data_IF_900704721141
#
_entry.id   IF_900704721141
#
_cell.length_a   1.000
_cell.length_b   1.000
_cell.length_c   1.000
_cell.angle_alpha   90.00
_cell.angle_beta   90.00
_cell.angle_gamma   90.00
#
_symmetry.space_group_name_H-M   'P 1'
#
loop_
_entity.id
_entity.type
_entity.pdbx_description
1 polymer ?
#
# COMPACT_ATOMS: atom_id res chain seq x y z
N UNK A 1 28.54 0.99 61.35
CA UNK A 1 27.89 -0.68 62.39
C UNK A 1 27.79 -1.62 60.96
N UNK A 2 28.11 -2.33 61.21
CA UNK A 2 28.27 -3.91 61.29
C UNK A 2 27.26 -4.61 60.24
N UNK A 3 28.58 -5.13 59.70
CA UNK A 3 28.82 -6.57 59.38
C UNK A 3 28.15 -8.12 59.08
N UNK A 4 28.55 -8.57 58.61
CA UNK A 4 29.23 -9.58 57.95
C UNK A 4 27.65 -10.75 57.41
N UNK A 5 28.19 -11.29 56.67
CA UNK A 5 28.41 -12.90 56.93
C UNK A 5 28.57 -13.21 55.11
N UNK A 6 30.00 -13.84 55.10
CA UNK A 6 30.76 -14.98 54.03
C UNK A 6 29.75 -16.01 54.30
N UNK A 7 29.66 -17.06 53.55
CA UNK A 7 30.50 -18.72 53.26
C UNK A 7 30.08 -18.86 51.76
N UNK A 8 30.88 -19.22 50.86
CA UNK A 8 32.12 -20.17 50.49
C UNK A 8 30.80 -21.73 50.21
N UNK A 9 31.00 -22.01 49.32
CA UNK A 9 31.86 -23.27 48.77
C UNK A 9 32.22 -23.65 47.43
N UNK A 10 32.52 -24.64 47.10
CA UNK A 10 33.96 -24.45 45.87
C UNK A 10 33.03 -25.78 45.10
N UNK A 11 33.52 -25.85 44.03
CA UNK A 11 33.50 -27.29 44.04
C UNK A 11 33.06 -27.89 42.57
N UNK A 12 33.36 -27.66 41.37
CA UNK A 12 33.89 -29.00 40.05
C UNK A 12 33.67 -28.68 38.77
N UNK A 13 34.96 -28.50 38.12
CA UNK A 13 34.88 -28.68 37.11
C UNK A 13 34.62 -29.85 36.28
N UNK A 14 33.95 -29.61 35.54
CA UNK A 14 33.61 -31.17 34.46
C UNK A 14 33.57 -31.09 32.86
N UNK A 15 35.21 -31.15 32.73
CA UNK A 15 35.94 -31.29 31.11
C UNK A 15 35.13 -32.40 30.73
N UNK A 16 34.08 -32.35 29.44
CA UNK A 16 33.54 -33.40 28.57
C UNK A 16 34.67 -32.62 27.28
N UNK A 17 35.72 -33.68 26.51
CA UNK A 17 36.09 -33.71 25.33
C UNK A 17 35.27 -34.63 24.73
N UNK A 18 34.71 -34.38 23.88
CA UNK A 18 34.04 -35.29 22.61
C UNK A 18 34.85 -35.56 21.31
N UNK A 19 35.32 -36.63 21.45
CA UNK A 19 36.27 -37.31 20.39
C UNK A 19 35.34 -37.70 19.46
N UNK A 20 35.19 -37.22 17.96
CA UNK A 20 34.49 -37.50 16.61
C UNK A 20 35.21 -38.10 16.00
N UNK A 21 35.34 -39.86 16.51
CA UNK A 21 35.94 -40.86 15.68
C UNK A 21 35.14 -40.70 14.37
N UNK A 22 35.70 -40.28 12.89
CA UNK A 22 35.58 -40.52 11.13
C UNK A 22 36.20 -41.86 11.09
N UNK A 23 34.84 -42.75 10.59
CA UNK A 23 34.92 -44.16 10.10
C UNK A 23 34.36 -43.80 8.79
N UNK A 24 35.72 -43.40 7.39
CA UNK A 24 36.02 -43.31 6.22
C UNK A 24 35.70 -45.07 5.80
N UNK A 25 34.72 -45.35 5.50
CA UNK A 25 34.56 -46.58 4.38
C UNK A 25 33.70 -46.00 3.10
N UNK A 26 34.59 -46.81 2.10
CA UNK A 26 34.60 -46.65 0.93
C UNK A 26 33.64 -47.03 0.36
N UNK A 27 32.60 -47.18 -0.44
CA UNK A 27 32.19 -48.09 -1.66
C UNK A 27 31.82 -47.22 -2.62
N UNK A 28 32.25 -47.53 -3.81
CA UNK A 28 31.79 -47.04 -5.15
C UNK A 28 30.55 -47.59 -5.61
N UNK A 29 30.13 -47.14 -6.10
CA UNK A 29 28.44 -47.72 -6.65
C UNK A 29 28.82 -46.15 -7.53
N UNK A 30 28.68 -46.20 -9.22
CA UNK A 30 28.54 -45.36 -10.12
C UNK A 30 26.85 -45.83 -9.98
N UNK A 31 26.01 -44.68 -9.80
CA UNK A 31 24.64 -44.43 -10.58
C UNK A 31 24.46 -43.50 -10.88
N UNK A 32 24.24 -43.21 -12.23
CA UNK A 32 23.34 -41.34 -12.66
C UNK A 32 22.50 -41.61 -11.63
N UNK A 33 22.12 -40.34 -11.43
CA UNK A 33 20.66 -39.64 -10.84
C UNK A 33 19.83 -39.71 -12.41
N UNK A 34 18.92 -40.28 -12.60
CA UNK A 34 17.31 -39.93 -13.13
C UNK A 34 16.83 -39.11 -12.25
N UNK A 35 16.70 -37.47 -12.45
CA UNK A 35 16.08 -36.99 -11.40
C UNK A 35 14.18 -37.61 -11.64
N UNK A 36 14.18 -38.22 -10.73
CA UNK A 36 12.60 -38.56 -10.03
C UNK A 36 11.96 -37.76 -9.92
N UNK A 37 10.74 -37.13 -10.44
CA UNK A 37 9.51 -36.19 -10.40
C UNK A 37 8.76 -37.00 -9.19
N UNK A 38 8.62 -37.43 -7.79
CA UNK A 38 8.00 -37.97 -7.24
C UNK A 38 7.99 -38.43 -5.92
N UNK A 39 7.76 -37.61 -4.86
CA UNK A 39 7.62 -37.86 -3.42
C UNK A 39 8.43 -37.07 -2.93
N UNK A 40 7.93 -35.46 -2.81
CA UNK A 40 8.21 -34.71 -1.80
C UNK A 40 6.51 -34.55 -1.48
N UNK A 41 6.22 -35.24 -0.61
CA UNK A 41 4.96 -35.05 0.22
C UNK A 41 5.65 -34.43 1.95
N UNK A 42 5.58 -33.72 2.11
CA UNK A 42 6.20 -32.92 3.74
C UNK A 42 6.94 -31.70 3.66
N UNK A 43 6.68 -30.67 2.92
CA UNK A 43 7.00 -29.25 2.80
C UNK A 43 5.71 -28.71 3.69
N UNK A 44 6.57 -28.19 5.07
CA UNK A 44 5.72 -27.35 5.81
C UNK A 44 5.64 -26.00 4.98
N UNK A 45 4.95 -25.41 4.45
CA UNK A 45 4.36 -24.76 3.65
C UNK A 45 5.04 -23.14 3.98
N UNK A 46 5.93 -22.72 3.18
CA UNK A 46 6.68 -21.03 3.74
C UNK A 46 6.13 -20.01 3.49
N UNK A 47 5.63 -20.08 4.44
CA UNK A 47 4.25 -18.61 4.22
C UNK A 47 5.48 -17.49 4.35
N UNK A 48 5.51 -16.95 3.50
CA UNK A 48 6.30 -15.84 2.92
C UNK A 48 5.38 -14.48 2.88
N UNK A 49 4.18 -14.75 2.76
CA UNK A 49 3.32 -13.30 3.05
C UNK A 49 2.63 -14.05 3.85
N UNK A 50 2.18 -12.99 4.56
CA UNK A 50 1.13 -12.83 5.63
C UNK A 50 -0.40 -13.45 4.84
N UNK A 51 -1.17 -14.16 5.87
CA UNK A 51 -2.33 -14.86 5.58
C UNK A 51 -3.46 -13.43 5.45
N UNK A 52 -4.82 -13.81 5.12
CA UNK A 52 -5.92 -12.29 4.85
C UNK A 52 -6.00 -11.96 5.69
N UNK A 53 -6.38 -12.91 7.10
CA UNK A 53 -6.84 -12.78 8.26
C UNK A 53 -5.67 -11.48 9.23
N UNK A 54 -4.92 -11.99 9.15
CA UNK A 54 -3.30 -11.20 9.79
C UNK A 54 -3.52 -9.83 9.24
N UNK A 55 -3.31 -9.75 7.49
CA UNK A 55 -3.50 -8.72 7.22
C UNK A 55 -4.86 -7.70 7.66
N UNK A 56 -6.02 -8.12 7.58
CA UNK A 56 -7.12 -8.18 8.27
C UNK A 56 -7.01 -7.41 9.05
N UNK A 57 -6.73 -8.44 10.18
CA UNK A 57 -6.31 -7.48 11.63
C UNK A 57 -5.51 -6.01 11.76
N UNK A 58 -4.32 -6.31 11.11
CA UNK A 58 -3.13 -5.69 11.09
C UNK A 58 -3.98 -4.38 10.64
N UNK A 59 -4.42 -4.20 9.16
CA UNK A 59 -5.00 -2.86 8.74
C UNK A 59 -6.29 -2.06 9.93
N UNK A 60 -7.19 -3.14 10.67
CA UNK A 60 -8.18 -3.10 11.28
C UNK A 60 -7.77 -1.81 12.35
N UNK A 61 -6.54 -1.80 12.58
CA UNK A 61 -5.88 -0.71 14.13
C UNK A 61 -5.15 0.56 13.13
N UNK A 62 -5.48 0.45 12.08
CA UNK A 62 -4.61 2.05 11.16
C UNK A 62 -6.15 3.11 11.46
N UNK A 63 -4.71 4.11 11.75
CA UNK A 63 -5.68 5.85 12.10
C UNK A 63 -6.29 6.08 11.03
N UNK A 64 -5.98 5.34 9.62
CA UNK A 64 -6.28 6.04 8.55
C UNK A 64 -7.80 5.13 7.91
N UNK A 65 -7.87 4.26 8.50
CA UNK A 65 -9.20 3.36 8.29
C UNK A 65 -10.36 4.56 9.32
N UNK A 66 -10.11 4.86 10.46
CA UNK A 66 -10.81 5.70 11.51
C UNK A 66 -11.31 6.84 10.78
N UNK A 67 -9.84 7.27 10.27
CA UNK A 67 -10.16 8.49 9.45
C UNK A 67 -11.22 8.42 8.33
N UNK A 68 -11.39 7.43 7.57
CA UNK A 68 -12.18 6.74 6.37
C UNK A 68 -13.47 7.29 7.03
N UNK A 69 -13.36 6.46 8.26
CA UNK A 69 -14.89 6.09 8.96
C UNK A 69 -15.53 7.44 9.40
N UNK A 70 -14.96 8.27 9.75
CA UNK A 70 -15.02 9.80 9.85
C UNK A 70 -15.79 10.65 8.47
N UNK A 71 -14.89 10.15 7.57
CA UNK A 71 -15.31 11.27 5.89
C UNK A 71 -16.58 10.80 5.74
N UNK A 72 -16.38 9.44 5.68
CA UNK A 72 -18.02 8.79 4.99
C UNK A 72 -18.89 9.47 5.71
N UNK A 73 -19.06 9.30 7.41
CA UNK A 73 -20.05 10.22 7.97
C UNK A 73 -20.20 11.85 8.04
N UNK A 74 -19.14 12.54 7.69
CA UNK A 74 -19.65 13.55 6.82
C UNK A 74 -19.88 14.11 5.80
N UNK A 75 -19.46 13.01 4.75
CA UNK A 75 -20.20 12.96 3.71
C UNK A 75 -21.72 12.58 3.73
N UNK A 76 -21.99 11.97 4.36
CA UNK A 76 -23.72 11.56 4.87
C UNK A 76 -24.56 12.81 5.25
N UNK A 77 -23.36 13.94 5.78
CA UNK A 77 -24.23 15.07 6.50
C UNK A 77 -24.37 15.98 5.09
N UNK A 78 -22.84 16.11 4.66
CA UNK A 78 -23.47 16.72 3.34
C UNK A 78 -24.56 16.57 2.16
N UNK A 79 -24.50 15.18 2.00
CA UNK A 79 -25.61 14.68 1.51
C UNK A 79 -27.09 14.93 2.19
N UNK A 80 -26.99 15.05 3.26
CA UNK A 80 -28.43 15.59 3.76
C UNK A 80 -28.41 17.13 3.62
N UNK A 81 -27.51 17.97 3.90
CA UNK A 81 -27.81 19.20 4.15
C UNK A 81 -28.12 19.97 2.34
N UNK A 82 -27.37 18.74 1.37
CA UNK A 82 -27.88 19.21 -0.26
C UNK A 82 -29.73 18.53 -0.15
N UNK A 83 -29.98 17.90 0.30
CA UNK A 83 -31.26 17.08 0.03
C UNK A 83 -32.37 18.23 1.18
N UNK A 84 -32.12 19.27 2.31
CA UNK A 84 -32.18 20.06 3.08
C UNK A 84 -32.63 21.36 1.72
N UNK A 85 -31.30 21.46 1.34
CA UNK A 85 -30.60 23.00 0.86
C UNK A 85 -30.90 24.11 1.63
N UNK A 86 -30.67 25.06 0.94
CA UNK A 86 -30.78 26.47 1.92
C UNK A 86 -32.27 27.09 1.81
N UNK A 87 -33.44 26.45 2.25
CA UNK A 87 -34.90 26.80 2.35
C UNK A 87 -35.29 26.63 3.83
N UNK A 88 -34.21 27.71 4.42
CA UNK A 88 -34.95 28.02 6.01
C UNK A 88 -36.29 29.00 6.23
N UNK A 89 -36.73 29.34 6.61
CA UNK A 89 -37.70 30.42 7.71
C UNK A 89 -36.61 31.81 8.35
N UNK A 90 -36.54 32.89 7.58
CA UNK A 90 -36.23 33.43 8.09
C UNK A 90 -37.39 34.49 8.76
N UNK A 91 -37.26 34.62 10.06
CA UNK A 91 -38.09 35.94 10.97
C UNK A 91 -37.17 37.41 10.81
N UNK A 92 -38.06 38.17 10.38
CA UNK A 92 -37.55 39.32 10.43
C UNK A 92 -38.17 40.25 11.22
N UNK A 93 -37.49 41.28 12.25
CA UNK A 93 -38.12 41.70 12.92
C UNK A 93 -37.38 43.55 12.77
N UNK A 94 -38.48 44.32 12.27
CA UNK A 94 -38.82 45.79 12.54
C UNK A 94 -38.91 46.46 12.90
N UNK A 95 -38.20 47.66 13.34
CA UNK A 95 -38.25 49.18 14.33
C UNK A 95 -37.95 50.30 13.27
N UNK A 96 -39.29 50.84 12.85
CA UNK A 96 -38.87 52.30 11.94
C UNK A 96 -38.86 53.44 12.80
N UNK A 97 -38.48 54.54 13.12
CA UNK A 97 -38.92 56.03 13.36
C UNK A 97 -39.32 56.81 12.00
N UNK A 98 -40.37 57.27 12.15
CA UNK A 98 -41.12 58.02 11.21
C UNK A 98 -41.05 59.78 11.96
N UNK A 99 -40.26 60.25 11.03
CA UNK A 99 -40.44 61.57 10.77
C UNK A 99 -41.41 62.34 9.82
N UNK A 100 -42.61 62.91 10.15
CA UNK A 100 -43.29 63.43 8.86
C UNK A 100 -42.51 64.83 8.52
N UNK A 101 -42.08 65.24 7.51
CA UNK A 101 -41.29 66.36 7.43
C UNK A 101 -42.84 68.12 7.28
N UNK A 102 -43.35 67.55 7.21
CA UNK A 102 -44.19 69.10 6.86
C UNK A 102 -45.71 69.20 7.71
N UNK A 103 -45.71 68.22 8.66
CA UNK A 103 -47.18 67.60 9.13
C UNK A 103 -46.68 68.37 10.99
N UNK A 104 -47.99 68.61 11.65
CA UNK A 104 -47.55 68.73 13.26
C UNK A 104 -47.75 67.53 13.72
N UNK A 105 -47.69 66.47 13.20
CA UNK A 105 -47.56 64.89 13.84
C UNK A 105 -46.42 64.39 14.38
N UNK A 106 -46.25 64.10 15.78
CA UNK A 106 -45.29 63.78 16.07
C UNK A 106 -44.90 62.58 15.88
N UNK A 107 -43.12 62.09 16.14
CA UNK A 107 -42.37 61.04 15.97
C UNK A 107 -43.44 59.78 15.70
N UNK A 108 -43.40 58.85 15.44
CA UNK A 108 -44.36 57.81 15.05
C UNK A 108 -43.31 56.38 14.78
N UNK A 109 -43.78 55.34 15.69
CA UNK A 109 -42.92 54.03 16.06
C UNK A 109 -43.57 53.49 15.03
N UNK A 110 -42.98 52.72 14.74
CA UNK A 110 -43.40 51.58 13.29
C UNK A 110 -42.46 50.61 13.78
N UNK A 111 -43.41 49.11 13.90
CA UNK A 111 -43.01 47.81 14.50
C UNK A 111 -43.58 46.74 13.43
N UNK A 112 -42.67 46.41 12.83
CA UNK A 112 -42.86 44.79 12.04
C UNK A 112 -42.40 43.54 12.71
N UNK A 113 -43.11 41.98 12.35
CA UNK A 113 -42.95 41.40 12.11
C UNK A 113 -42.74 40.11 11.34
N UNK A 114 -41.81 39.56 10.73
CA UNK A 114 -42.59 39.23 9.26
C UNK A 114 -41.87 37.61 9.38
N UNK A 115 -42.27 36.90 8.73
CA UNK A 115 -41.72 35.27 8.22
C UNK A 115 -41.67 35.30 6.11
N UNK A 116 -40.26 35.03 6.19
CA UNK A 116 -40.29 34.83 5.00
C UNK A 116 -39.47 33.47 4.63
N UNK A 117 -40.06 32.81 3.25
CA UNK A 117 -39.25 31.71 2.54
C UNK A 117 -39.19 31.21 1.04
N UNK A 118 -37.88 30.88 0.82
CA UNK A 118 -37.63 30.55 -0.24
C UNK A 118 -38.80 28.85 -0.76
N UNK A 119 -39.41 29.23 -1.93
CA UNK A 119 -39.68 28.04 -2.39
C UNK A 119 -38.87 27.41 -3.35
N UNK A 120 -38.63 25.96 -3.34
CA UNK A 120 -38.06 25.71 -4.29
C UNK A 120 -38.51 25.14 -5.27
N UNK A 121 -38.63 25.31 -6.55
CA UNK A 121 -39.28 25.38 -7.68
C UNK A 121 -38.25 24.75 -8.67
N UNK A 122 -39.34 24.11 -9.86
CA UNK A 122 -38.53 23.74 -11.42
C UNK A 122 -37.66 22.65 -11.41
N UNK A 123 -37.72 21.67 -10.68
CA UNK A 123 -37.42 20.21 -10.11
C UNK A 123 -35.80 20.19 -9.61
N UNK A 124 -35.62 21.67 -8.97
CA UNK A 124 -34.79 21.65 -8.06
C UNK A 124 -34.46 20.68 -6.84
N UNK A 125 -35.94 20.46 -6.36
CA UNK A 125 -35.70 19.18 -5.33
C UNK A 125 -35.49 17.71 -5.93
N UNK A 126 -35.81 17.19 -6.83
CA UNK A 126 -35.47 16.09 -7.49
C UNK A 126 -33.54 15.81 -7.79
N UNK A 127 -33.06 16.84 -8.20
CA UNK A 127 -31.92 17.48 -8.75
C UNK A 127 -31.44 17.17 -7.52
N UNK A 128 -31.45 17.94 -6.64
CA UNK A 128 -30.53 18.09 -5.43
C UNK A 128 -30.94 16.62 -4.44
N UNK A 129 -31.86 15.66 -4.68
CA UNK A 129 -31.67 14.71 -4.00
C UNK A 129 -31.03 13.30 -4.64
N UNK A 130 -30.94 14.02 -6.36
CA UNK A 130 -29.99 12.53 -6.89
C UNK A 130 -29.05 13.14 -6.64
N UNK A 131 -28.30 14.34 -6.41
CA UNK A 131 -26.87 14.66 -6.11
C UNK A 131 -26.83 14.46 -4.87
N UNK A 132 -27.75 14.41 -3.76
CA UNK A 132 -27.51 13.60 -2.33
C UNK A 132 -27.13 12.22 -2.27
N UNK A 133 -27.60 11.83 -3.50
CA UNK A 133 -27.59 10.11 -3.63
C UNK A 133 -26.29 10.03 -4.18
N UNK A 134 -25.74 10.61 -5.32
CA UNK A 134 -24.56 10.60 -6.07
C UNK A 134 -23.56 10.67 -4.69
N UNK A 135 -23.67 11.86 -4.11
CA UNK A 135 -22.61 11.86 -2.79
C UNK A 135 -22.61 10.68 -1.78
N UNK A 136 -23.24 10.39 -1.67
CA UNK A 136 -23.17 8.76 -0.73
C UNK A 136 -22.73 7.77 -1.80
N UNK A 137 -22.99 7.30 -2.62
CA UNK A 137 -22.38 6.44 -4.07
C UNK A 137 -20.78 7.11 -3.82
N UNK A 138 -20.62 7.73 -4.18
CA UNK A 138 -19.03 8.92 -4.09
C UNK A 138 -18.32 8.48 -2.94
N UNK A 139 -19.14 8.78 -1.93
CA UNK A 139 -18.19 7.93 -0.71
C UNK A 139 -18.29 6.65 -0.48
N UNK A 140 -18.69 5.64 -0.50
CA UNK A 140 -18.59 4.30 -0.32
C UNK A 140 -17.60 4.10 -1.43
N UNK A 141 -17.39 4.49 -2.60
CA UNK A 141 -16.47 4.22 -3.64
C UNK A 141 -14.84 5.06 -3.10
N UNK A 142 -15.28 6.45 -2.32
CA UNK A 142 -13.99 6.63 -2.26
C UNK A 142 -13.28 5.78 -0.29
N UNK A 143 -14.50 5.29 0.02
CA UNK A 143 -13.93 4.26 0.73
C UNK A 143 -13.29 3.00 0.33
N UNK A 144 -13.99 2.25 -0.18
CA UNK A 144 -13.51 0.81 -1.20
C UNK A 144 -12.04 1.19 -1.86
N UNK A 145 -12.01 2.87 -2.38
CA UNK A 145 -10.12 2.93 -2.64
C UNK A 145 -9.41 3.41 -1.67
N UNK A 146 -10.07 3.59 -0.25
CA UNK A 146 -9.37 3.99 0.89
C UNK A 146 -8.54 2.14 1.43
N UNK A 147 -9.34 1.65 1.29
CA UNK A 147 -9.56 0.08 2.15
C UNK A 147 -8.38 -0.24 1.10
N UNK A 148 -8.22 -0.04 -0.58
CA UNK A 148 -7.57 -0.88 -1.35
C UNK A 148 -5.98 -0.13 -0.77
N UNK A 149 -5.37 1.49 -1.20
CA UNK A 149 -5.02 1.98 -1.11
C UNK A 149 -3.72 1.16 0.53
N UNK A 150 -4.68 1.16 1.49
CA UNK A 150 -4.57 0.97 2.84
C UNK A 150 -3.85 -0.68 2.96
N UNK A 151 -3.95 -1.56 2.00
CA UNK A 151 -3.76 -2.98 1.42
C UNK A 151 -2.52 -2.87 0.38
N UNK A 152 -2.76 -1.78 -0.27
CA UNK A 152 -1.24 -2.06 -1.09
C UNK A 152 -0.22 -0.76 -0.74
N UNK A 153 -0.46 -0.13 0.42
CA UNK A 153 0.77 0.56 1.84
C UNK A 153 1.37 -0.66 2.40
N UNK A 154 0.83 -1.94 2.59
CA UNK A 154 0.60 -2.86 3.53
C UNK A 154 1.48 -3.01 2.88
N UNK A 155 1.29 -3.84 1.82
CA UNK A 155 2.21 -4.75 0.59
C UNK A 155 3.83 -3.86 0.29
N UNK A 156 3.80 -2.37 0.07
CA UNK A 156 4.50 -1.67 0.07
C UNK A 156 5.93 -1.76 1.46
N UNK A 157 5.43 -1.67 2.58
CA UNK A 157 5.94 -2.03 3.66
C UNK A 157 6.70 -3.49 4.01
N UNK A 158 5.69 -4.41 3.49
CA UNK A 158 5.76 -5.70 3.48
C UNK A 158 6.94 -6.26 2.92
N UNK A 159 7.37 -5.18 1.55
CA UNK A 159 8.09 -5.35 0.61
C UNK A 159 9.40 -5.17 1.28
N UNK A 160 9.27 -3.58 1.50
CA UNK A 160 10.94 -3.35 2.81
C UNK A 160 10.94 -4.22 3.79
N UNK A 161 10.46 -5.41 4.56
CA UNK A 161 11.16 -6.33 4.90
C UNK A 161 11.34 -7.16 4.50
N UNK A 162 10.91 -7.68 3.70
CA UNK A 162 11.52 -8.89 2.65
C UNK A 162 12.60 -8.71 2.13
N UNK A 163 13.05 -7.55 1.39
CA UNK A 163 14.27 -6.81 1.00
C UNK A 163 15.06 -7.17 2.32
N UNK A 164 15.06 -6.33 3.38
CA UNK A 164 16.14 -6.44 4.23
C UNK A 164 16.04 -8.26 4.55
N UNK A 165 15.55 -9.26 4.58
CA UNK A 165 14.92 -10.52 5.07
C UNK A 165 16.31 -10.90 3.68
N UNK A 166 16.47 -10.40 2.61
CA UNK A 166 17.15 -10.86 1.65
C UNK A 166 18.42 -10.50 1.68
N UNK A 167 18.56 -9.23 2.31
CA UNK A 167 20.00 -9.01 2.22
C UNK A 167 20.28 -9.75 3.12
N UNK A 168 20.06 -10.02 4.74
CA UNK A 168 20.43 -10.76 5.79
C UNK A 168 21.03 -12.24 5.11
N UNK A 169 20.23 -12.67 4.32
CA UNK A 169 20.84 -13.89 3.86
C UNK A 169 21.42 -14.15 2.53
N UNK A 170 21.83 -13.03 1.52
CA UNK A 170 22.71 -12.74 1.05
C UNK A 170 23.94 -12.85 1.52
N UNK A 171 24.08 -11.88 2.71
CA UNK A 171 25.30 -11.50 3.46
C UNK A 171 25.66 -12.72 4.45
N UNK A 172 24.84 -13.55 4.89
CA UNK A 172 24.84 -14.83 5.97
C UNK A 172 25.79 -15.77 4.81
N UNK A 173 25.60 -16.04 3.49
CA UNK A 173 25.91 -16.90 2.37
C UNK A 173 26.74 -16.39 2.46
N UNK A 174 27.27 -15.07 2.03
CA UNK A 174 28.91 -14.68 1.95
C UNK A 174 29.92 -14.88 3.00
N UNK A 175 29.41 -14.30 4.13
CA UNK A 175 30.00 -14.72 5.24
C UNK A 175 30.51 -16.15 5.49
N UNK A 176 29.81 -17.00 5.49
CA UNK A 176 30.30 -18.60 5.85
C UNK A 176 30.82 -19.07 4.70
N UNK A 177 30.62 -18.33 2.98
CA UNK A 177 31.47 -18.51 2.41
C UNK A 177 33.09 -18.10 2.40
N UNK A 178 33.11 -16.71 2.98
CA UNK A 178 34.35 -16.25 3.45
C UNK A 178 35.25 -16.89 4.43
N UNK A 179 34.41 -17.21 5.13
CA UNK A 179 34.93 -18.22 6.47
C UNK A 179 35.65 -19.57 6.00
N UNK A 180 35.15 -20.21 5.13
CA UNK A 180 35.52 -21.15 4.68
C UNK A 180 36.79 -21.30 4.07
N UNK A 181 36.95 -20.13 3.03
CA UNK A 181 37.85 -19.91 2.32
C UNK A 181 39.43 -19.22 3.19
N UNK A 182 39.30 -18.51 4.17
CA UNK A 182 40.23 -18.12 5.31
C UNK A 182 40.54 -19.47 5.97
N UNK A 183 39.68 -20.12 6.65
CA UNK A 183 39.99 -21.42 6.86
C UNK A 183 41.29 -22.26 6.14
N UNK A 184 40.70 -22.52 4.78
CA UNK A 184 41.92 -23.41 3.91
C UNK A 184 43.09 -22.44 3.83
N UNK A 185 42.77 -21.17 3.75
CA UNK A 185 44.07 -20.35 3.60
C UNK A 185 45.17 -20.67 4.83
N UNK A 186 44.44 -20.36 5.97
CA UNK A 186 45.34 -20.61 7.26
C UNK A 186 45.73 -22.03 7.07
N UNK A 187 45.33 -23.08 6.66
CA UNK A 187 45.63 -24.57 6.89
C UNK A 187 46.76 -24.56 6.00
N UNK A 188 46.51 -24.41 4.50
CA UNK A 188 48.11 -24.03 3.50
C UNK A 188 49.20 -23.10 4.28
N UNK A 189 48.72 -21.90 4.57
CA UNK A 189 50.17 -21.47 5.05
C UNK A 189 50.69 -21.77 6.37
N UNK A 190 50.18 -22.61 7.07
CA UNK A 190 50.51 -23.44 8.05
C UNK A 190 51.58 -24.55 7.66
N UNK A 191 51.32 -25.48 6.67
CA UNK A 191 51.95 -26.06 5.59
C UNK A 191 53.42 -25.08 5.14
N UNK A 192 53.55 -23.68 4.84
CA UNK A 192 54.60 -22.92 4.40
C UNK A 192 53.87 -22.93 2.86
N UNK A 193 53.03 -23.41 1.90
CA UNK A 193 52.48 -23.39 0.89
C UNK A 193 51.66 -22.07 0.29
N UNK A 194 51.32 -21.43 1.05
CA UNK A 194 50.82 -20.26 0.54
C UNK A 194 51.35 -18.82 1.18
N UNK A 195 51.96 -18.03 0.40
CA UNK A 195 52.22 -16.15 0.98
C UNK A 195 51.52 -15.99 2.08
N UNK A 196 52.60 -15.05 2.78
CA UNK A 196 51.48 -14.31 4.06
C UNK A 196 50.78 -13.50 3.40
N UNK A 197 51.10 -12.68 2.45
CA UNK A 197 49.47 -11.62 1.91
C UNK A 197 48.72 -12.34 1.25
N UNK A 198 48.56 -13.25 1.06
CA UNK A 198 47.22 -13.81 0.39
C UNK A 198 46.37 -14.69 1.97
N UNK A 199 47.15 -15.27 2.67
CA UNK A 199 46.63 -15.51 3.70
C UNK A 199 45.63 -13.97 4.47
N UNK A 200 46.58 -13.00 4.86
CA UNK A 200 46.08 -11.41 5.33
C UNK A 200 45.15 -11.16 4.14
N UNK A 201 45.06 -11.52 2.66
CA UNK A 201 44.01 -11.03 1.94
C UNK A 201 42.17 -11.58 2.46
N UNK A 202 42.65 -13.24 2.79
CA UNK A 202 41.71 -14.24 2.95
C UNK A 202 40.75 -13.55 4.24
N UNK A 203 42.12 -13.46 4.81
CA UNK A 203 41.24 -12.91 6.36
C UNK A 203 40.49 -11.72 6.36
N UNK A 204 41.00 -10.53 5.67
CA UNK A 204 40.41 -9.13 5.41
C UNK A 204 38.86 -9.46 5.03
N UNK A 205 38.81 -10.27 3.34
CA UNK A 205 37.81 -10.66 3.11
C UNK A 205 36.73 -11.50 4.25
N UNK A 206 36.96 -11.67 4.84
CA UNK A 206 36.37 -12.96 6.16
C UNK A 206 35.75 -11.51 7.20
N UNK A 207 36.86 -10.86 7.66
CA UNK A 207 36.19 -10.16 8.48
C UNK A 207 35.16 -9.21 7.73
N UNK A 208 35.41 -8.41 6.11
CA UNK A 208 34.50 -7.38 5.74
C UNK A 208 33.38 -7.99 5.59
N UNK A 209 32.97 -9.36 4.83
CA UNK A 209 31.78 -10.05 4.77
C UNK A 209 31.08 -10.89 6.56
N UNK A 210 31.97 -10.48 7.44
CA UNK A 210 31.12 -10.87 8.88
C UNK A 210 30.72 -9.27 9.28
N UNK A 211 31.57 -8.09 8.93
CA UNK A 211 30.92 -6.90 9.24
C UNK A 211 29.74 -6.68 8.34
N UNK A 212 29.60 -6.95 7.18
CA UNK A 212 28.27 -6.48 6.06
C UNK A 212 26.96 -7.44 6.65
N UNK A 213 26.96 -8.81 7.12
CA UNK A 213 26.31 -9.66 7.99
C UNK A 213 25.91 -8.84 8.98
N UNK A 214 26.31 -8.31 9.81
CA UNK A 214 26.36 -7.13 11.41
C UNK A 214 25.64 -6.21 10.70
N UNK A 215 26.15 -5.70 9.54
CA UNK A 215 24.84 -4.38 9.15
C UNK A 215 23.71 -5.01 8.94
N UNK A 216 23.48 -6.05 7.86
CA UNK A 216 22.17 -6.23 7.22
C UNK A 216 21.56 -6.54 8.39
N UNK A 217 21.98 -7.60 9.18
CA UNK A 217 21.19 -8.06 10.39
C UNK A 217 20.32 -6.61 11.19
N UNK A 218 21.37 -6.00 11.56
CA UNK A 218 21.04 -4.35 12.40
C UNK A 218 19.86 -3.47 11.01
N UNK A 219 20.15 -3.75 10.35
CA UNK A 219 19.00 -2.99 9.27
C UNK A 219 17.27 -3.76 9.29
N UNK A 220 17.69 -5.50 9.21
CA UNK A 220 16.60 -5.93 9.32
C UNK A 220 15.99 -5.91 10.61
N UNK A 221 16.94 -5.71 11.40
CA UNK A 221 16.19 -5.50 13.25
C UNK A 221 15.76 -4.50 13.41
N UNK A 222 15.97 -2.92 12.75
CA UNK A 222 15.56 -1.89 12.68
C UNK A 222 14.23 -2.00 11.64
N UNK A 223 13.98 -3.12 10.82
CA UNK A 223 12.95 -2.84 9.87
C UNK A 223 11.44 -3.49 10.68
N UNK A 224 12.41 -4.44 11.10
CA UNK A 224 11.05 -5.09 12.23
C UNK A 224 10.62 -4.24 13.28
N UNK A 225 11.73 -3.71 14.26
CA UNK A 225 10.88 -2.78 15.03
C UNK A 225 10.28 -1.66 14.51
N UNK A 226 10.81 -1.10 13.30
CA UNK A 226 9.58 0.04 12.68
C UNK A 226 8.26 -0.66 12.19
N UNK A 227 8.07 -1.59 11.95
CA UNK A 227 7.15 -2.07 11.65
C UNK A 227 5.89 -2.48 12.86
N UNK A 228 6.79 -3.03 13.61
CA UNK A 228 5.85 -3.85 14.77
C UNK A 228 5.32 -2.49 15.39
N UNK A 229 6.18 -0.91 15.33
CA UNK A 229 4.74 -0.14 15.86
C UNK A 229 3.70 0.12 14.98
N UNK A 230 3.81 -0.35 14.03
CA UNK A 230 2.86 0.47 12.89
C UNK A 230 1.76 -1.25 12.73
N UNK A 231 1.84 -1.80 12.44
CA UNK A 231 1.89 -3.93 13.23
C UNK A 231 1.84 -4.27 14.06
N UNK A 232 1.31 -4.09 15.31
CA UNK A 232 1.90 -4.71 16.43
C UNK A 232 1.45 -6.22 16.51
N UNK A 233 -0.23 -6.48 15.73
CA UNK A 233 -0.26 -7.91 15.62
C UNK A 233 0.64 -8.85 14.84
N UNK A 234 1.21 -8.40 13.80
CA UNK A 234 1.94 -9.36 13.04
C UNK A 234 3.12 -9.95 13.29
N UNK A 235 3.40 -11.53 13.24
CA UNK A 235 4.67 -12.07 13.60
C UNK A 235 5.68 -11.38 12.20
N UNK A 236 6.84 -11.33 12.59
CA UNK A 236 7.62 -11.20 11.91
C UNK A 236 9.01 -12.29 11.34
N UNK A 237 8.64 -13.26 12.12
CA UNK A 237 9.48 -14.72 12.02
C UNK A 237 8.81 -15.94 10.53
N UNK A 238 10.04 -14.92 9.30
CA UNK A 238 9.54 -15.70 8.40
C UNK A 238 10.76 -16.13 7.70
N UNK A 239 11.08 -16.96 6.74
CA UNK A 239 12.14 -17.33 6.30
C UNK A 239 11.90 -17.41 5.03
N UNK A 240 13.20 -17.20 4.25
CA UNK A 240 13.34 -16.99 2.93
C UNK A 240 13.10 -18.27 2.35
N UNK A 241 12.80 -18.98 0.84
CA UNK A 241 12.84 -20.00 0.47
C UNK A 241 14.61 -20.36 -0.05
N UNK A 242 15.24 -21.38 0.00
CA UNK A 242 16.62 -21.44 -0.24
C UNK A 242 16.38 -22.73 -1.52
N UNK A 243 15.81 -22.84 -2.25
CA UNK A 243 15.99 -23.68 -3.63
C UNK A 243 15.00 -23.25 -4.54
N UNK A 244 15.49 -23.11 -5.61
CA UNK A 244 14.30 -22.80 -6.96
C UNK A 244 12.91 -23.88 -6.39
N UNK A 245 12.75 -25.38 -6.41
CA UNK A 245 11.80 -26.02 -6.41
C UNK A 245 10.79 -25.24 -5.20
N UNK A 246 10.95 -24.70 -4.06
CA UNK A 246 10.32 -23.72 -3.10
C UNK A 246 9.85 -22.44 -3.90
N UNK A 247 10.74 -21.44 -4.60
CA UNK A 247 10.24 -20.60 -5.16
C UNK A 247 9.19 -21.00 -6.23
N UNK A 248 9.36 -21.87 -7.60
CA UNK A 248 8.18 -21.87 -7.77
C UNK A 248 6.80 -22.72 -7.78
N UNK A 249 6.99 -23.55 -6.11
CA UNK A 249 6.00 -23.71 -5.69
C UNK A 249 5.35 -22.55 -4.97
N UNK A 250 6.09 -21.76 -3.91
CA UNK A 250 5.52 -20.18 -4.03
C UNK A 250 4.81 -19.63 -5.11
N UNK A 251 5.64 -19.69 -6.15
CA UNK A 251 4.61 -19.02 -7.57
C UNK A 251 3.99 -19.42 -8.18
N UNK A 252 3.32 -20.64 -7.49
CA UNK A 252 2.14 -21.85 -8.65
C UNK A 252 1.25 -21.93 -7.53
N UNK A 253 1.36 -21.62 -6.05
CA UNK A 253 0.85 -21.97 -5.20
C UNK A 253 -0.97 -21.62 -5.02
N UNK A 254 -0.92 -20.01 -5.28
CA UNK A 254 -2.10 -19.41 -5.54
C UNK A 254 -2.70 -18.97 -6.77
N UNK A 255 -4.07 -18.52 -6.70
CA UNK A 255 -5.11 -18.94 -8.23
C UNK A 255 -3.82 -17.77 -9.34
N UNK A 256 -4.43 -18.67 -10.22
CA UNK A 256 -3.51 -18.62 -11.55
C UNK A 256 -3.91 -17.17 -12.05
N UNK A 257 -3.20 -16.20 -12.36
CA UNK A 257 -3.66 -15.11 -12.77
C UNK A 257 -3.98 -15.37 -14.45
N UNK A 258 -4.81 -14.54 -14.84
CA UNK A 258 -5.76 -14.29 -15.90
C UNK A 258 -4.43 -14.85 -17.27
N UNK A 259 -4.66 -15.68 -18.20
CA UNK A 259 -3.42 -16.14 -18.93
C UNK A 259 -4.77 -15.27 -20.22
N UNK A 260 -5.21 -14.80 -20.14
CA UNK A 260 -6.35 -13.72 -21.76
C UNK A 260 -5.59 -12.57 -20.64
N UNK A 261 -5.41 -11.99 -21.41
CA UNK A 261 -4.57 -10.03 -21.24
C UNK A 261 -6.44 -9.78 -21.10
N UNK A 262 -6.89 -9.67 -22.29
CA UNK A 262 -8.02 -8.70 -22.51
C UNK A 262 -9.02 -9.27 -21.80
N UNK A 263 -9.53 -10.32 -21.28
CA UNK A 263 -10.56 -10.85 -19.79
C UNK A 263 -9.68 -9.95 -18.89
N UNK A 264 -8.73 -10.20 -18.26
CA UNK A 264 -8.33 -9.26 -16.80
C UNK A 264 -8.35 -7.68 -17.36
N UNK A 265 -7.81 -7.28 -18.37
CA UNK A 265 -8.26 -5.85 -18.34
C UNK A 265 -9.62 -5.53 -18.12
N UNK A 266 -10.46 -6.07 -18.78
CA UNK A 266 -12.02 -5.58 -19.06
C UNK A 266 -12.37 -6.03 -17.03
N UNK A 267 -11.91 -7.32 -16.83
CA UNK A 267 -12.02 -7.27 -15.22
C UNK A 267 -11.69 -5.93 -14.08
N UNK A 268 -10.59 -5.59 -14.64
CA UNK A 268 -9.49 -4.90 -13.92
C UNK A 268 -10.04 -3.52 -13.62
N UNK A 269 -10.49 -2.98 -15.33
CA UNK A 269 -11.31 -1.71 -15.07
C UNK A 269 -12.57 -1.96 -14.50
N UNK A 270 -13.04 -2.72 -14.57
CA UNK A 270 -15.03 -2.98 -14.07
C UNK A 270 -15.00 -2.82 -12.36
N UNK A 271 -13.65 -3.72 -12.15
CA UNK A 271 -13.86 -3.77 -10.30
C UNK A 271 -13.28 -2.79 -9.68
N UNK A 272 -12.70 -1.80 -10.61
CA UNK A 272 -11.72 -0.68 -9.83
C UNK A 272 -12.28 0.20 -9.47
N UNK A 273 -12.05 0.20 -7.61
CA UNK A 273 -12.74 1.65 -6.93
C UNK A 273 -12.80 2.95 -7.39
N UNK A 274 -11.07 2.83 -8.25
CA UNK A 274 -10.41 4.10 -8.87
C UNK A 274 -11.37 4.88 -9.98
N UNK A 275 -11.70 3.58 -11.03
CA UNK A 275 -12.42 3.72 -11.80
C UNK A 275 -13.99 4.20 -11.56
N UNK A 276 -14.66 3.44 -10.39
CA UNK A 276 -16.01 3.69 -9.96
C UNK A 276 -15.78 4.97 -9.73
N UNK A 277 -14.49 5.28 -8.53
CA UNK A 277 -15.22 6.76 -8.10
C UNK A 277 -14.84 7.93 -9.36
N UNK A 278 -13.78 7.56 -10.25
CA UNK A 278 -14.13 8.71 -10.99
C UNK A 278 -15.34 8.83 -12.31
N UNK A 279 -16.15 7.46 -12.21
CA UNK A 279 -17.40 7.80 -13.19
C UNK A 279 -18.38 8.23 -12.33
N UNK A 280 -18.41 8.20 -10.27
CA UNK A 280 -19.76 8.58 -10.20
C UNK A 280 -19.16 10.05 -9.72
N UNK A 281 -17.93 10.60 -9.61
CA UNK A 281 -16.99 11.87 -9.62
C UNK A 281 -18.10 12.58 -10.91
N UNK A 282 -17.86 12.27 -12.07
CA UNK A 282 -18.40 12.71 -13.32
C UNK A 282 -19.98 12.82 -13.18
N UNK A 283 -20.70 11.73 -12.57
CA UNK A 283 -22.04 11.67 -12.54
C UNK A 283 -22.62 12.98 -11.63
N UNK A 284 -21.59 13.04 -10.35
CA UNK A 284 -21.67 14.09 -9.48
C UNK A 284 -21.53 15.46 -9.92
N UNK A 285 -20.50 15.90 -10.69
CA UNK A 285 -20.24 16.96 -11.66
C UNK A 285 -21.46 17.17 -12.71
N UNK A 286 -22.02 16.28 -13.55
CA UNK A 286 -23.20 16.37 -14.10
C UNK A 286 -24.89 16.52 -13.24
N UNK A 287 -24.78 15.99 -12.08
CA UNK A 287 -25.82 16.64 -11.27
C UNK A 287 -25.85 17.85 -10.72
N UNK A 288 -24.72 18.29 -10.22
CA UNK A 288 -24.08 19.56 -10.22
C UNK A 288 -24.96 20.73 -11.19
N UNK A 289 -24.28 20.18 -12.81
CA UNK A 289 -24.54 21.22 -13.89
C UNK A 289 -25.10 21.30 -14.43
N UNK A 290 -26.39 20.33 -13.64
CA UNK A 290 -28.10 20.19 -14.26
C UNK A 290 -28.61 21.44 -13.11
N UNK A 291 -27.95 21.21 -11.71
CA UNK A 291 -28.60 22.12 -10.69
C UNK A 291 -28.00 23.54 -10.84
N UNK A 292 -26.90 23.93 -11.20
CA UNK A 292 -26.59 25.34 -11.67
C UNK A 292 -27.21 25.75 -12.79
N UNK A 293 -27.42 24.70 -14.13
CA UNK A 293 -28.22 25.36 -15.13
C UNK A 293 -30.22 25.79 -14.63
N UNK A 294 -30.76 25.01 -13.85
CA UNK A 294 -31.72 25.53 -13.81
C UNK A 294 -31.82 26.29 -12.16
N UNK A 295 -30.61 26.93 -11.76
CA UNK A 295 -30.30 28.26 -11.05
C UNK A 295 -30.30 29.53 -11.79
N UNK A 296 -30.36 28.98 -13.22
CA UNK A 296 -31.00 30.60 -14.01
C UNK A 296 -32.61 31.02 -13.89
N UNK A 297 -33.36 29.93 -13.50
CA UNK A 297 -34.46 30.25 -12.95
C UNK A 297 -34.75 30.37 -11.30
N UNK A 298 -34.77 31.21 -11.14
CA UNK A 298 -34.68 32.06 -9.56
C UNK A 298 -35.15 31.50 -9.02
N UNK A 299 -35.66 30.89 -7.70
CA UNK A 299 -36.94 30.78 -6.59
C UNK A 299 -37.17 31.58 -6.26
N UNK A 300 -38.47 32.13 -6.01
CA UNK A 300 -39.44 32.81 -5.03
C UNK A 300 -39.12 32.61 -3.70
N UNK A 301 -39.41 33.55 -3.19
CA UNK A 301 -39.62 34.00 -1.73
C UNK A 301 -41.09 33.88 -1.14
N UNK A 302 -41.83 33.88 -0.41
CA UNK A 302 -42.92 33.89 0.13
C UNK A 302 -42.98 34.28 1.34
N UNK A 303 -43.58 35.42 1.93
CA UNK A 303 -43.57 36.35 3.40
C UNK A 303 -44.64 36.58 3.46
N UNK A 304 -45.02 36.51 4.63
CA UNK A 304 -46.07 37.33 5.50
C UNK A 304 -45.71 38.18 6.54
N UNK A 305 -46.17 39.44 6.58
CA UNK A 305 -45.67 39.83 7.51
C UNK A 305 -47.12 40.46 8.47
N UNK A 306 -46.69 41.37 9.65
CA UNK A 306 -47.62 42.15 10.22
C UNK A 306 -46.84 43.40 10.66
N UNK A 307 -47.54 44.64 10.73
CA UNK A 307 -46.83 45.54 11.38
C UNK A 307 -47.45 46.11 12.01
N UNK A 308 -47.42 47.17 12.78
CA UNK A 308 -47.88 48.30 13.67
C UNK A 308 -47.58 49.97 13.50
N UNK A 309 -47.93 50.48 12.57
CA UNK A 309 -48.14 51.86 11.92
C UNK A 309 -48.28 53.09 13.27
N UNK A 310 -47.63 54.18 13.07
CA UNK A 310 -47.90 55.36 13.59
C UNK A 310 -48.58 54.82 15.37
N UNK A 311 -47.41 54.54 15.86
CA UNK A 311 -47.15 54.11 17.26
C UNK A 311 -48.55 53.43 17.96
N UNK A 312 -49.28 52.83 16.76
CA UNK A 312 -50.12 51.59 17.33
C UNK A 312 -51.76 52.52 17.02
N UNK A 313 -51.24 53.03 16.36
CA UNK A 313 -52.89 53.28 15.53
C UNK A 313 -53.63 52.64 14.60
N UNK A 314 -52.79 52.38 14.36
CA UNK A 314 -52.79 51.19 12.50
C UNK A 314 -52.43 50.02 12.74
N UNK A 315 -52.86 48.42 12.49
CA UNK A 315 -52.83 47.54 11.97
C UNK A 315 -52.48 47.36 10.59
N UNK A 316 -50.92 46.78 9.98
CA UNK A 316 -51.33 46.02 8.73
C UNK A 316 -50.76 44.91 8.34
N UNK A 317 -51.32 43.79 7.89
CA UNK A 317 -51.08 42.48 7.77
C UNK A 317 -51.18 42.22 6.38
N UNK A 318 -49.85 41.76 5.68
CA UNK A 318 -49.60 41.78 4.52
C UNK A 318 -48.75 40.33 3.96
N UNK A 319 -48.83 40.00 2.27
CA UNK A 319 -47.97 39.10 1.89
C UNK A 319 -47.03 39.36 1.18
N UNK A 320 -45.63 38.63 0.89
CA UNK A 320 -44.98 39.71 0.02
C UNK A 320 -44.58 38.51 -0.63
N UNK A 321 -44.24 38.76 -2.23
CA UNK A 321 -43.46 37.59 -2.83
C UNK A 321 -42.25 38.46 -3.16
N UNK A 322 -40.93 38.00 -3.59
CA UNK A 322 -39.83 38.19 -3.43
C UNK A 322 -39.53 37.06 -4.96
N UNK A 323 -39.12 38.05 -6.06
CA UNK A 323 -38.55 37.35 -7.46
C UNK A 323 -37.35 37.50 -7.48
N UNK A 324 -36.27 36.75 -7.73
CA UNK A 324 -34.46 37.75 -7.42
C UNK A 324 -34.74 37.53 -9.98
N UNK A 325 -34.03 38.80 -9.86
CA UNK A 325 -34.08 38.50 -11.16
C UNK A 325 -32.54 37.62 -11.55
N UNK A 326 -32.72 37.02 -12.92
CA UNK A 326 -31.26 36.33 -12.94
C UNK A 326 -30.47 37.30 -14.05
N UNK A 327 -29.44 37.33 -13.48
CA UNK A 327 -28.52 37.85 -13.75
C UNK A 327 -27.32 37.42 -15.05
N UNK A 328 -26.89 37.43 -15.80
CA UNK A 328 -25.59 36.93 -16.70
C UNK A 328 -24.49 35.99 -16.11
N UNK A 329 -24.52 36.20 -14.48
CA UNK A 329 -23.48 35.06 -13.77
C UNK A 329 -23.77 33.79 -13.89
N UNK A 330 -25.73 33.71 -13.79
CA UNK A 330 -25.73 32.57 -13.67
C UNK A 330 -25.46 31.93 -14.93
N UNK A 331 -25.75 32.16 -16.07
CA UNK A 331 -25.36 31.88 -17.30
C UNK A 331 -24.08 31.23 -17.85
N UNK A 332 -23.23 32.07 -17.21
CA UNK A 332 -21.84 31.86 -17.31
C UNK A 332 -21.62 30.97 -16.15
N UNK A 333 -22.10 30.66 -14.86
CA UNK A 333 -21.67 29.86 -13.71
C UNK A 333 -21.62 28.24 -14.54
N UNK A 334 -23.48 28.17 -15.33
CA UNK A 334 -23.76 27.28 -15.83
C UNK A 334 -22.70 26.66 -17.23
N UNK A 335 -22.44 27.37 -17.94
CA UNK A 335 -21.23 26.98 -19.17
C UNK A 335 -20.07 26.53 -18.68
N UNK A 336 -19.66 27.12 -17.39
CA UNK A 336 -18.02 26.83 -16.54
C UNK A 336 -19.05 25.56 -15.92
N UNK A 337 -20.00 25.01 -15.48
CA UNK A 337 -20.15 23.65 -14.80
C UNK A 337 -19.63 22.54 -16.00
N UNK A 338 -20.68 23.12 -17.09
CA UNK A 338 -20.55 21.94 -18.65
C UNK A 338 -18.99 21.75 -19.13
N UNK A 339 -18.14 23.06 -18.72
CA UNK A 339 -16.79 22.47 -19.15
C UNK A 339 -15.77 21.61 -18.13
N UNK A 340 -16.02 21.74 -16.60
CA UNK A 340 -15.85 21.12 -15.61
C UNK A 340 -16.62 19.98 -15.81
N UNK A 341 -17.97 19.41 -16.36
CA UNK A 341 -17.89 18.18 -16.38
C UNK A 341 -17.93 17.28 -17.76
N UNK A 342 -17.26 18.19 -18.76
CA UNK A 342 -16.10 17.97 -19.95
C UNK A 342 -15.01 17.36 -19.65
N UNK A 343 -14.15 17.98 -19.03
CA UNK A 343 -12.95 18.08 -18.36
C UNK A 343 -13.19 16.66 -17.69
N UNK A 344 -13.99 16.02 -16.78
CA UNK A 344 -14.43 14.89 -15.95
C UNK A 344 -13.60 13.44 -16.89
N UNK A 345 -14.80 13.66 -17.82
CA UNK A 345 -14.84 12.73 -19.02
C UNK A 345 -13.09 12.66 -19.31
N UNK A 346 -12.82 13.71 -20.09
CA UNK A 346 -11.49 13.27 -20.53
C UNK A 346 -10.40 12.45 -20.05
N UNK A 347 -10.63 13.07 -18.39
CA UNK A 347 -9.58 12.98 -16.73
C UNK A 347 -10.04 11.16 -16.67
N UNK A 348 -11.31 10.83 -16.96
CA UNK A 348 -11.29 9.61 -16.72
C UNK A 348 -11.04 8.66 -17.67
N UNK A 349 -11.42 9.14 -19.28
CA UNK A 349 -10.81 8.33 -20.45
C UNK A 349 -8.82 7.80 -20.43
N UNK A 350 -8.39 9.24 -19.40
CA UNK A 350 -7.17 9.20 -19.66
C UNK A 350 -6.15 8.46 -18.49
N UNK A 351 -7.29 8.17 -17.07
CA UNK A 351 -7.39 7.20 -16.42
C UNK A 351 -6.97 5.62 -16.64
N UNK A 352 -8.37 5.45 -17.24
CA UNK A 352 -8.52 4.31 -17.82
C UNK A 352 -7.73 3.49 -18.75
N UNK A 353 -7.03 4.70 -19.71
CA UNK A 353 -5.75 4.36 -20.55
C UNK A 353 -4.59 3.87 -20.18
N UNK A 354 -3.99 4.84 -18.57
CA UNK A 354 -3.10 4.58 -18.27
C UNK A 354 -3.45 3.34 -17.17
N UNK A 355 -4.09 3.03 -17.03
CA UNK A 355 -4.31 1.34 -15.94
C UNK A 355 -4.88 0.29 -16.67
N UNK A 356 -4.96 0.66 -18.19
CA UNK A 356 -4.52 -0.50 -19.26
C UNK A 356 -2.80 -0.64 -19.42
N UNK A 357 -2.38 -0.06 -20.20
CA UNK A 357 -1.26 0.50 -20.08
C UNK A 357 -0.03 -0.23 -19.43
N UNK A 358 -0.64 0.11 -17.47
CA UNK A 358 -0.32 -0.34 -16.64
C UNK A 358 -0.24 -1.85 -16.24
N UNK A 359 -1.30 -2.34 -16.49
CA UNK A 359 -1.73 -3.79 -16.14
C UNK A 359 -0.82 -4.72 -16.99
N UNK A 360 -1.07 -4.21 -18.53
CA UNK A 360 -0.49 -4.83 -19.61
C UNK A 360 0.86 -5.05 -19.43
N UNK A 361 1.82 -3.86 -18.88
CA UNK A 361 3.70 -3.65 -18.89
C UNK A 361 3.74 -4.56 -17.66
N UNK A 362 2.47 -4.59 -16.16
CA UNK A 362 3.10 -5.88 -14.96
C UNK A 362 2.63 -7.20 -15.46
N UNK A 363 1.94 -7.60 -16.15
CA UNK A 363 1.53 -8.55 -16.76
C UNK A 363 2.70 -9.42 -17.62
N UNK A 364 2.80 -8.43 -18.56
CA UNK A 364 4.21 -8.82 -19.51
C UNK A 364 5.37 -8.99 -18.80
N UNK A 365 5.59 -8.24 -17.83
CA UNK A 365 6.83 -8.43 -16.64
C UNK A 365 7.15 -9.63 -15.98
N UNK A 366 5.26 -9.65 -15.40
CA UNK A 366 5.69 -11.48 -14.62
C UNK A 366 5.31 -12.52 -15.83
N UNK A 367 5.08 -12.10 -17.19
CA UNK A 367 5.64 -13.55 -18.14
C UNK A 367 7.05 -13.63 -18.34
N UNK A 368 7.57 -12.76 -18.55
CA UNK A 368 8.48 -12.64 -19.24
C UNK A 368 9.59 -12.90 -17.87
N UNK A 369 9.30 -12.45 -16.80
CA UNK A 369 9.82 -12.57 -15.37
C UNK A 369 10.25 -14.33 -15.02
N UNK A 370 9.05 -14.84 -15.36
CA UNK A 370 8.74 -16.44 -14.98
C UNK A 370 9.86 -17.15 -16.04
N UNK A 371 10.09 -16.77 -17.47
CA UNK A 371 10.40 -17.95 -17.96
C UNK A 371 11.45 -17.33 -17.89
N UNK A 372 12.57 -16.18 -17.22
CA UNK A 372 13.68 -15.78 -17.07
C UNK A 372 14.28 -16.53 -15.60
N UNK A 373 13.40 -16.96 -14.98
CA UNK A 373 13.59 -17.32 -13.52
C UNK A 373 14.57 -18.57 -13.58
N UNK A 374 14.03 -19.48 -14.27
CA UNK A 374 14.51 -20.82 -14.67
C UNK A 374 15.88 -20.62 -15.26
N UNK A 375 16.26 -20.16 -15.84
CA UNK A 375 17.77 -20.24 -16.69
C UNK A 375 18.94 -19.33 -15.50
N UNK A 376 17.83 -18.56 -14.83
CA UNK A 376 18.65 -17.78 -14.31
C UNK A 376 19.20 -18.54 -12.40
N UNK A 377 18.69 -19.35 -12.13
CA UNK A 377 18.69 -20.15 -11.05
C UNK A 377 19.39 -21.38 -11.78
N UNK A 378 19.53 -21.79 -12.70
CA UNK A 378 20.54 -22.88 -13.31
C UNK A 378 21.76 -22.01 -13.55
N UNK A 379 22.05 -21.36 -14.15
CA UNK A 379 22.87 -20.24 -14.30
C UNK A 379 23.87 -20.25 -12.84
N UNK A 380 22.51 -19.89 -11.83
CA UNK A 380 23.72 -19.76 -10.19
C UNK A 380 24.27 -21.58 -10.26
N UNK A 381 23.30 -22.25 -10.52
CA UNK A 381 24.02 -23.62 -10.23
C UNK A 381 25.08 -24.18 -10.62
N UNK A 382 25.60 -23.40 -11.63
CA UNK A 382 26.45 -23.64 -12.30
C UNK A 382 27.68 -23.09 -12.04
N UNK A 383 27.22 -21.74 -11.79
CA UNK A 383 28.18 -21.03 -11.10
C UNK A 383 28.52 -21.64 -9.45
N UNK A 384 28.12 -22.05 -8.56
CA UNK A 384 28.25 -22.50 -7.69
C UNK A 384 28.67 -23.52 -7.40
N UNK A 385 28.47 -24.64 -8.36
CA UNK A 385 29.33 -25.69 -8.28
C UNK A 385 31.13 -25.46 -9.12
N UNK A 386 31.15 -24.33 -9.85
CA UNK A 386 32.49 -24.00 -10.04
C UNK A 386 32.87 -22.68 -8.96
N UNK A 387 32.67 -22.29 -8.19
CA UNK A 387 33.15 -21.95 -7.24
C UNK A 387 33.47 -22.92 -6.04
N UNK A 388 32.40 -23.59 -5.80
CA UNK A 388 32.46 -25.49 -4.79
C UNK A 388 34.01 -26.30 -5.75
N UNK A 389 34.45 -26.26 -6.60
CA UNK A 389 35.38 -27.10 -7.12
C UNK A 389 36.66 -26.01 -7.47
N UNK A 390 36.51 -25.30 -7.69
CA UNK A 390 37.82 -24.01 -7.63
C UNK A 390 38.06 -23.92 -5.93
N UNK A 391 37.56 -23.71 -5.12
CA UNK A 391 37.80 -23.74 -3.26
C UNK A 391 38.70 -25.33 -2.91
N UNK A 392 37.92 -26.41 -3.62
CA UNK A 392 38.93 -27.02 -3.64
C UNK A 392 40.34 -27.85 -4.36
N UNK A 393 40.33 -27.09 -5.23
CA UNK A 393 41.74 -26.36 -6.59
C UNK A 393 42.36 -26.14 -5.47
N UNK A 394 41.92 -25.14 -4.82
CA UNK A 394 42.58 -24.08 -4.16
C UNK A 394 43.29 -24.89 -2.63
N UNK A 395 42.49 -25.93 -2.31
CA UNK A 395 42.89 -26.11 -1.14
C UNK A 395 43.92 -27.85 -1.16
N UNK A 396 43.99 -28.02 -2.54
CA UNK A 396 44.84 -28.55 -3.15
C UNK A 396 46.32 -28.38 -3.48
N UNK A 397 46.10 -26.56 -3.61
CA UNK A 397 47.28 -26.14 -4.52
C UNK A 397 47.09 -25.71 -6.27
N UNK A 398 45.92 -26.57 -6.72
CA UNK A 398 45.60 -26.46 -8.14
C UNK A 398 45.52 -24.84 -8.55
N UNK A 399 45.08 -24.22 -7.49
CA UNK A 399 44.31 -23.07 -7.87
C UNK A 399 44.98 -21.38 -6.67
N UNK A 400 44.82 -20.56 -7.48
CA UNK A 400 45.03 -18.97 -6.91
C UNK A 400 44.30 -18.98 -5.82
N UNK A 401 44.93 -18.26 -5.13
CA UNK A 401 43.21 -17.40 -3.89
C UNK A 401 42.61 -16.49 -4.68
N UNK A 402 43.10 -15.46 -5.70
CA UNK A 402 42.59 -15.32 -6.64
C UNK A 402 41.79 -15.63 -7.52
N UNK A 403 41.35 -16.71 -8.04
CA UNK A 403 40.43 -17.44 -9.11
C UNK A 403 39.27 -17.77 -7.98
N UNK A 404 39.75 -18.18 -6.87
CA UNK A 404 38.80 -18.96 -6.00
C UNK A 404 37.76 -17.61 -5.36
N UNK A 405 38.25 -16.92 -4.92
CA UNK A 405 37.72 -15.25 -4.76
C UNK A 405 36.69 -14.91 -5.68
N UNK A 406 37.34 -14.59 -7.57
CA UNK A 406 36.60 -14.57 -8.27
C UNK A 406 35.40 -15.37 -8.60
N UNK A 407 35.78 -17.02 -8.85
CA UNK A 407 34.68 -17.79 -8.69
C UNK A 407 33.14 -17.99 -7.44
N UNK A 408 33.67 -16.99 -6.43
CA UNK A 408 32.73 -17.01 -5.36
C UNK A 408 31.91 -15.95 -5.34
N UNK A 409 32.50 -14.84 -5.95
CA UNK A 409 32.27 -13.32 -6.43
C UNK A 409 31.12 -13.88 -7.32
N UNK A 410 31.27 -14.27 -8.10
CA UNK A 410 29.71 -14.38 -9.64
C UNK A 410 28.97 -15.39 -8.77
N UNK A 411 29.84 -16.57 -8.39
CA UNK A 411 28.54 -17.32 -7.60
C UNK A 411 27.38 -16.42 -6.82
N UNK A 412 27.89 -15.81 -5.41
CA UNK A 412 27.53 -15.40 -4.71
C UNK A 412 26.47 -14.29 -5.70
N UNK A 413 26.54 -13.55 -6.29
CA UNK A 413 26.30 -12.29 -7.44
C UNK A 413 24.97 -12.64 -7.91
N UNK A 414 25.41 -14.48 -8.59
CA UNK A 414 24.11 -15.13 -8.93
C UNK A 414 23.09 -15.80 -8.25
N UNK A 415 23.50 -15.96 -6.95
CA UNK A 415 22.21 -16.21 -5.98
C UNK A 415 21.82 -15.17 -5.73
N UNK A 416 22.16 -13.99 -5.74
CA UNK A 416 21.61 -12.80 -4.92
C UNK A 416 20.16 -12.05 -5.96
N UNK A 417 20.87 -12.25 -7.59
CA UNK A 417 20.02 -12.43 -8.53
C UNK A 417 19.18 -12.99 -8.59
N UNK A 418 19.17 -14.18 -8.58
CA UNK A 418 17.97 -14.98 -8.52
C UNK A 418 17.08 -15.52 -7.32
N UNK A 419 17.80 -14.81 -6.11
CA UNK A 419 16.36 -14.73 -5.02
C UNK A 419 15.83 -13.35 -5.69
N UNK A 420 16.76 -12.18 -5.64
CA UNK A 420 16.08 -10.80 -5.66
C UNK A 420 14.83 -11.48 -6.59
N UNK A 421 14.78 -11.49 -8.37
CA UNK A 421 13.95 -12.07 -8.80
C UNK A 421 12.76 -12.71 -8.74
N UNK A 422 12.99 -13.84 -7.70
CA UNK A 422 11.92 -14.96 -7.31
C UNK A 422 11.07 -13.88 -6.30
N UNK A 423 11.75 -13.28 -5.62
CA UNK A 423 11.10 -11.85 -4.31
C UNK A 423 10.46 -10.93 -5.26
N UNK A 424 11.22 -10.28 -6.25
CA UNK A 424 9.78 -9.42 -7.32
C UNK A 424 8.92 -10.09 -7.70
N UNK A 425 8.96 -11.16 -8.40
CA UNK A 425 8.24 -11.75 -8.60
C UNK A 425 6.99 -11.80 -8.58
N UNK A 426 7.18 -12.76 -6.93
CA UNK A 426 6.40 -12.47 -6.07
C UNK A 426 5.54 -11.71 -5.51
N UNK A 427 6.51 -11.01 -5.37
CA UNK A 427 5.78 -9.64 -5.05
C UNK A 427 4.96 -8.54 -5.95
N UNK A 428 5.12 -8.97 -7.19
CA UNK A 428 4.55 -8.55 -8.54
C UNK A 428 3.03 -9.30 -8.63
N UNK A 429 3.53 -10.30 -8.19
CA UNK A 429 2.07 -11.53 -8.47
C UNK A 429 1.22 -10.52 -7.34
N UNK A 430 1.44 -10.79 -5.93
CA UNK A 430 0.47 -10.23 -4.99
C UNK A 430 0.05 -9.12 -5.48
N UNK A 431 1.11 -7.77 -6.04
CA UNK A 431 0.17 -7.07 -6.48
C UNK A 431 -0.69 -7.04 -7.43
N UNK A 432 -0.83 -8.06 -8.41
CA UNK A 432 -1.49 -8.17 -9.68
C UNK A 432 -2.90 -8.97 -9.06
N UNK A 433 -3.09 -9.33 -7.95
CA UNK A 433 -3.99 -10.55 -7.05
C UNK A 433 -4.43 -9.46 -6.28
N UNK A 434 -4.10 -8.64 -6.21
CA UNK A 434 -4.81 -7.33 -4.72
C UNK A 434 -5.45 -6.57 -5.71
N UNK A 435 -5.39 -6.24 -6.94
CA UNK A 435 -5.87 -5.15 -7.97
C UNK A 435 -6.53 -5.66 -8.81
N UNK A 436 -6.66 -6.74 -8.98
CA UNK A 436 -7.22 -7.61 -9.35
C UNK A 436 -8.74 -8.59 -8.29
N UNK A 437 -8.42 -8.10 -7.34
CA UNK A 437 -9.53 -8.44 -5.97
C UNK A 437 -9.39 -9.66 -5.74
N UNK A 438 -8.32 -10.66 -5.91
CA UNK A 438 -8.17 -12.06 -5.72
C UNK A 438 -7.41 -11.94 -4.77
N UNK A 439 -6.91 -11.05 -3.71
CA UNK A 439 -6.45 -11.45 -2.66
C UNK A 439 -6.26 -10.24 -1.32
N UNK A 440 -6.87 -10.47 -0.50
CA UNK A 440 -6.76 -9.79 0.93
C UNK A 440 -8.62 -8.95 0.38
N UNK A 441 -9.39 -9.60 0.26
CA UNK A 441 -10.84 -9.06 0.03
C UNK A 441 -11.34 -8.82 1.28
#
# INVERSE_FOLDING_TARGET
MIKESMHKRAGQVFSLVWLVTVLVTSSHAHTEPRLGMDKLQGTSSIELMPSEAEVRAALAQQPKLAATKARLAGQGQEALLRRLGPYETHLALGQQHRRPRMSVESVSIDRSLGLERSLRLWDKLAVDQAWADAIESRANAERALSELSLRQQFLEHWRGFLRELLAEEAARRTAASSEALWIQAQARRRLGELAQVDEQTAKAEQLQAFADLIEARSRKLAKIEQLKKRYPVLGFDRSLPTTPAQWFGLLNAVQKLPTDIDRAEHQYIEQSPLVLLAKLQGLELGLQAKRIDLDQRPDPSLGAFVSQERSGAEHVIGVQVSIPIAGQQRAVAAKLAVHQLEESFSLNEELILEMRSDLRARLSSWQQGLLALKPRWEAYALHDEAAVRSLRGFALGERSLTEVLQARRVADLQYIQALSQSLELLLLKTGLELDLGLRWQ
#
